data_IF_876269999112
#
_entry.id   IF_876269999112
#
_cell.length_a   1.000
_cell.length_b   1.000
_cell.length_c   1.000
_cell.angle_alpha   90.00
_cell.angle_beta   90.00
_cell.angle_gamma   90.00
#
_symmetry.space_group_name_H-M   'P 1'
#
loop_
_entity.id
_entity.type
_entity.pdbx_description
1 polymer ?
#
# COMPACT_ATOMS: atom_id res chain seq x y z
N UNK A 1 -38.76 -5.37 8.06
CA UNK A 1 -38.29 -4.61 9.07
C UNK A 1 -36.93 -5.47 9.82
N UNK A 2 -35.86 -4.66 8.97
CA UNK A 2 -34.95 -5.28 9.31
C UNK A 2 -33.94 -5.04 10.62
N UNK A 3 -33.57 -7.20 11.47
CA UNK A 3 -33.68 -6.61 12.37
C UNK A 3 -31.79 -6.93 12.53
N UNK A 4 -31.31 -5.69 12.95
CA UNK A 4 -29.97 -5.21 13.18
C UNK A 4 -29.97 -6.64 14.28
N UNK A 5 -29.06 -7.33 14.07
CA UNK A 5 -27.89 -8.33 14.74
C UNK A 5 -27.61 -7.60 15.82
N UNK A 6 -27.98 -6.89 17.25
CA UNK A 6 -27.25 -6.70 18.21
C UNK A 6 -25.91 -6.93 18.66
N UNK A 7 -24.75 -7.12 17.69
CA UNK A 7 -23.69 -8.29 17.76
C UNK A 7 -22.26 -7.59 16.93
N UNK A 8 -21.31 -7.01 18.14
CA UNK A 8 -20.21 -6.94 17.67
C UNK A 8 -20.18 -5.83 16.22
N UNK A 9 -19.47 -4.76 16.77
CA UNK A 9 -18.70 -3.46 15.98
C UNK A 9 -17.79 -4.11 14.76
N UNK A 10 -18.03 -3.40 13.40
CA UNK A 10 -17.41 -3.58 12.53
C UNK A 10 -17.81 -3.44 11.23
N UNK A 11 -16.94 -3.41 10.16
CA UNK A 11 -17.41 -2.90 9.20
C UNK A 11 -18.78 -3.95 8.17
N UNK A 12 -19.61 -2.95 7.97
CA UNK A 12 -20.80 -3.76 6.82
C UNK A 12 -20.54 -3.62 5.85
N UNK A 13 -20.33 -4.78 5.15
CA UNK A 13 -20.67 -4.77 3.28
C UNK A 13 -21.59 -5.11 3.13
N UNK A 14 -22.46 -3.89 1.81
CA UNK A 14 -23.38 -4.06 1.25
C UNK A 14 -23.23 -4.17 -0.55
N UNK A 15 -23.77 -5.07 -0.81
CA UNK A 15 -24.12 -5.19 -2.17
C UNK A 15 -25.76 -5.35 -3.25
N UNK A 16 -24.95 -4.18 -3.59
CA UNK A 16 -26.97 -3.85 -4.28
C UNK A 16 -26.41 -4.78 -5.72
N UNK A 17 -27.72 -5.68 -6.51
CA UNK A 17 -27.68 -6.07 -7.37
C UNK A 17 -28.46 -5.75 -8.37
N UNK A 18 -28.51 -5.30 -9.43
CA UNK A 18 -29.97 -5.18 -10.49
C UNK A 18 -29.78 -6.04 -11.98
N UNK A 19 -31.12 -7.49 -11.35
CA UNK A 19 -31.44 -7.80 -12.66
C UNK A 19 -31.58 -7.26 -13.99
N UNK A 20 -31.13 -7.80 -15.22
CA UNK A 20 -31.78 -7.02 -16.11
C UNK A 20 -32.70 -7.40 -16.78
N UNK A 21 -33.39 -9.01 -16.35
CA UNK A 21 -34.39 -9.85 -16.98
C UNK A 21 -35.79 -8.65 -16.35
N UNK A 22 -36.82 -8.51 -17.17
CA UNK A 22 -38.08 -8.00 -16.31
C UNK A 22 -39.09 -9.60 -15.97
N UNK A 23 -38.95 -10.54 -15.79
CA UNK A 23 -39.17 -11.86 -16.14
C UNK A 23 -38.76 -12.36 -15.17
N UNK A 24 -37.39 -12.32 -14.33
CA UNK A 24 -36.73 -12.87 -13.60
C UNK A 24 -37.14 -13.26 -12.18
N UNK A 25 -37.67 -14.09 -11.75
CA UNK A 25 -38.43 -14.24 -10.62
C UNK A 25 -37.69 -14.81 -9.32
N UNK A 26 -36.39 -15.14 -9.92
CA UNK A 26 -35.49 -15.74 -9.01
C UNK A 26 -34.24 -15.87 -9.40
N UNK A 27 -32.99 -15.24 -8.21
CA UNK A 27 -31.07 -15.39 -9.03
C UNK A 27 -31.25 -16.95 -8.14
N UNK A 28 -30.93 -18.06 -9.26
CA UNK A 28 -30.68 -19.13 -8.65
C UNK A 28 -29.16 -19.20 -8.26
N UNK A 29 -28.56 -18.47 -8.38
CA UNK A 29 -27.55 -18.78 -7.20
C UNK A 29 -26.44 -17.32 -7.58
N UNK A 30 -25.98 -16.97 -6.15
CA UNK A 30 -25.19 -15.93 -5.73
C UNK A 30 -23.95 -16.53 -5.51
N UNK A 31 -22.55 -17.11 -6.02
CA UNK A 31 -21.40 -17.25 -5.91
C UNK A 31 -20.32 -16.56 -5.54
N UNK A 32 -19.54 -16.45 -4.42
CA UNK A 32 -18.39 -15.40 -4.69
C UNK A 32 -17.06 -15.51 -3.43
N UNK A 33 -16.27 -15.17 -3.43
CA UNK A 33 -14.86 -15.28 -2.56
C UNK A 33 -14.72 -13.52 -1.73
N UNK A 34 -14.84 -14.15 -0.76
CA UNK A 34 -14.11 -12.80 0.01
C UNK A 34 -12.57 -13.35 0.90
N UNK A 35 -11.91 -12.69 0.73
CA UNK A 35 -10.67 -12.49 1.13
C UNK A 35 -10.35 -11.56 2.46
N UNK A 36 -10.31 -11.95 3.83
CA UNK A 36 -10.05 -11.06 4.79
C UNK A 36 -8.90 -10.71 5.25
N UNK A 37 -8.18 -10.09 5.42
CA UNK A 37 -7.13 -10.31 5.76
C UNK A 37 -6.42 -9.27 7.16
N UNK A 38 -5.41 -8.90 7.85
CA UNK A 38 -4.98 -8.23 8.82
C UNK A 38 -4.24 -7.41 8.46
N UNK A 39 -3.44 -6.00 8.58
CA UNK A 39 -2.19 -5.44 8.20
C UNK A 39 -1.72 -5.40 8.99
N UNK A 40 -0.32 -6.36 8.51
CA UNK A 40 1.42 -6.17 8.98
C UNK A 40 1.92 -4.92 8.61
N UNK A 41 3.04 -4.61 8.94
CA UNK A 41 4.33 -4.03 8.29
C UNK A 41 5.40 -4.70 8.48
N UNK A 42 6.15 -4.35 6.88
CA UNK A 42 7.38 -5.17 6.58
C UNK A 42 8.26 -3.73 6.48
N UNK A 43 9.55 -3.99 7.01
CA UNK A 43 10.21 -2.87 7.21
C UNK A 43 11.66 -3.23 6.38
N UNK A 44 12.05 -2.52 5.26
CA UNK A 44 13.03 -2.61 4.46
C UNK A 44 14.35 -1.64 5.02
N UNK A 45 15.63 -2.61 4.84
CA UNK A 45 16.91 -1.17 5.44
C UNK A 45 17.26 -1.26 4.15
N UNK A 46 17.73 -0.37 3.59
CA UNK A 46 18.84 -0.29 2.34
C UNK A 46 19.91 0.74 3.19
N UNK A 47 20.90 -0.12 3.42
CA UNK A 47 22.25 0.86 4.15
C UNK A 47 22.92 1.06 2.99
N UNK A 48 23.02 0.60 1.71
CA UNK A 48 24.21 1.03 0.89
C UNK A 48 23.63 2.27 -0.02
N UNK A 49 23.52 3.40 0.47
CA UNK A 49 22.83 4.51 0.04
C UNK A 49 23.39 4.88 -1.71
N UNK A 50 24.81 4.29 -1.83
CA UNK A 50 25.49 4.67 -2.86
C UNK A 50 25.44 4.14 -4.25
N UNK A 51 24.23 2.88 -3.95
CA UNK A 51 23.70 2.13 -4.65
C UNK A 51 22.53 2.52 -5.44
N UNK A 52 21.47 3.49 -4.65
CA UNK A 52 20.41 4.42 -5.14
C UNK A 52 20.29 5.27 -5.97
N UNK A 53 20.69 4.88 -7.95
CA UNK A 53 20.85 6.14 -8.33
C UNK A 53 19.93 5.77 -9.23
N UNK A 54 18.10 6.02 -8.84
CA UNK A 54 17.06 5.58 -9.82
C UNK A 54 16.56 4.52 -10.50
N UNK A 55 17.53 3.26 -10.18
CA UNK A 55 17.19 1.91 -10.31
C UNK A 55 16.17 1.56 -9.74
N UNK A 56 15.62 0.29 -9.87
CA UNK A 56 14.70 -0.42 -9.51
C UNK A 56 15.52 -1.28 -7.62
N UNK A 57 15.40 -1.15 -6.69
CA UNK A 57 15.89 -1.71 -5.23
C UNK A 57 15.47 -3.14 -5.89
N UNK A 58 16.47 -4.03 -5.61
CA UNK A 58 16.76 -5.04 -5.76
C UNK A 58 16.61 -5.95 -4.30
N UNK A 59 15.41 -6.05 -3.99
CA UNK A 59 15.02 -6.69 -2.53
C UNK A 59 13.99 -7.61 -2.90
N UNK A 60 13.60 -9.11 -2.15
CA UNK A 60 13.03 -10.03 -2.71
C UNK A 60 11.30 -9.77 -2.07
N UNK A 61 11.26 -9.11 -0.94
CA UNK A 61 10.46 -8.26 -0.65
C UNK A 61 9.92 -7.28 -1.24
N UNK A 62 10.35 -6.54 -2.35
CA UNK A 62 9.60 -5.65 -3.41
C UNK A 62 9.42 -6.47 -4.47
N UNK A 63 9.79 -7.50 -4.39
CA UNK A 63 9.08 -8.47 -5.91
C UNK A 63 7.51 -8.13 -6.82
N UNK A 64 6.67 -7.52 -5.82
CA UNK A 64 5.04 -7.21 -6.21
C UNK A 64 4.52 -6.01 -6.30
N UNK A 65 6.04 -5.47 -5.59
CA UNK A 65 6.21 -3.38 -5.13
C UNK A 65 6.88 -2.98 -5.83
N UNK A 66 7.43 -3.26 -6.92
CA UNK A 66 8.40 -2.53 -7.86
C UNK A 66 8.65 -1.43 -7.36
N UNK A 67 9.82 -0.93 -6.91
CA UNK A 67 10.21 1.01 -6.35
C UNK A 67 11.37 1.13 -6.82
N UNK A 68 11.63 2.79 -7.66
CA UNK A 68 12.90 2.83 -7.60
C UNK A 68 13.30 3.96 -6.64
N UNK A 69 14.41 4.01 -6.67
CA UNK A 69 15.09 5.16 -5.25
C UNK A 69 16.47 5.73 -5.87
N UNK A 70 16.36 6.92 -5.88
CA UNK A 70 17.10 7.58 -6.24
C UNK A 70 17.80 8.73 -4.71
N UNK A 71 19.15 8.72 -4.30
CA UNK A 71 19.47 9.42 -3.53
C UNK A 71 20.65 10.42 -4.07
N UNK A 72 20.58 11.72 -3.76
CA UNK A 72 21.31 12.62 -4.61
C UNK A 72 21.88 13.50 -3.33
N UNK A 73 22.94 14.34 -3.22
CA UNK A 73 23.86 15.29 -2.59
C UNK A 73 23.98 16.45 -2.90
N UNK A 74 23.41 17.46 -3.35
CA UNK A 74 22.89 19.10 -3.72
C UNK A 74 23.06 19.90 -2.98
N UNK A 75 23.79 21.07 -3.50
CA UNK A 75 23.61 22.07 -2.66
C UNK A 75 23.47 22.36 -0.76
N UNK A 76 24.10 21.23 -0.07
CA UNK A 76 23.78 20.83 0.98
C UNK A 76 23.01 20.40 1.67
N UNK A 77 22.04 19.58 0.39
CA UNK A 77 20.82 19.15 1.05
C UNK A 77 20.75 17.60 0.77
N UNK A 78 20.47 16.46 1.39
CA UNK A 78 20.16 15.31 0.83
C UNK A 78 18.49 15.22 0.26
N UNK A 79 18.26 14.64 -1.06
CA UNK A 79 17.40 14.54 -1.50
C UNK A 79 17.13 13.16 -1.93
N UNK A 80 16.37 12.39 -1.22
CA UNK A 80 15.73 11.02 -1.63
C UNK A 80 14.33 11.15 -2.17
N UNK A 81 14.94 10.45 -3.48
CA UNK A 81 12.91 10.73 -4.23
C UNK A 81 12.90 8.81 -4.53
N UNK A 82 11.46 8.65 -4.15
CA UNK A 82 11.00 7.47 -4.86
C UNK A 82 10.18 7.43 -5.52
N UNK A 83 9.57 6.55 -6.62
CA UNK A 83 9.07 6.23 -7.31
C UNK A 83 8.67 4.94 -7.47
N UNK A 84 6.89 5.17 -7.32
CA UNK A 84 6.08 4.18 -6.73
C UNK A 84 5.27 3.70 -7.54
N UNK A 85 4.36 3.04 -7.60
CA UNK A 85 3.35 2.80 -8.79
C UNK A 85 2.10 3.44 -8.42
N UNK A 86 1.61 3.59 -9.49
CA UNK A 86 -0.16 4.67 -8.99
C UNK A 86 -0.81 4.04 -7.80
N UNK A 87 -1.20 3.15 -7.71
CA UNK A 87 -1.89 2.89 -6.84
C UNK A 87 -1.39 1.88 -5.44
N UNK A 88 -0.35 2.96 -4.44
CA UNK A 88 0.75 2.44 -4.07
C UNK A 88 -0.01 2.53 -1.92
N UNK A 89 -1.01 1.86 -2.26
CA UNK A 89 -1.64 2.06 -0.66
C UNK A 89 -0.67 1.12 0.39
N UNK A 90 -0.01 0.09 -0.27
CA UNK A 90 1.19 0.04 0.42
C UNK A 90 2.07 0.78 1.02
N UNK A 91 2.56 1.68 0.58
CA UNK A 91 3.58 2.41 1.31
C UNK A 91 2.99 2.87 2.19
N UNK A 92 3.39 2.64 3.81
CA UNK A 92 3.60 3.48 4.74
C UNK A 92 4.58 4.49 5.02
N UNK A 93 5.41 4.53 5.04
CA UNK A 93 6.43 5.40 5.19
C UNK A 93 8.11 5.36 4.81
N UNK A 94 8.41 6.19 4.09
CA UNK A 94 9.49 6.32 3.80
C UNK A 94 10.71 7.30 4.33
N UNK A 95 11.97 6.93 4.68
CA UNK A 95 13.05 8.03 5.56
C UNK A 95 14.28 7.26 5.40
N UNK A 96 15.35 8.79 5.65
CA UNK A 96 16.40 8.28 6.14
C UNK A 96 16.17 7.94 7.92
N UNK A 97 16.91 6.77 8.57
CA UNK A 97 17.04 6.56 9.70
C UNK A 97 18.58 6.95 10.12
N UNK A 98 19.15 7.29 11.73
CA UNK A 98 19.79 7.31 12.31
C UNK A 98 19.95 6.40 13.76
N UNK A 99 20.45 5.41 13.50
CA UNK A 99 20.77 4.77 15.23
C UNK A 99 18.81 4.42 15.60
N UNK A 100 17.77 4.34 14.57
CA UNK A 100 16.47 3.58 14.15
C UNK A 100 15.94 4.81 14.81
N UNK A 101 16.25 6.08 14.74
CA UNK A 101 15.23 7.45 14.65
C UNK A 101 15.48 7.89 13.21
N UNK A 102 14.09 7.77 12.62
CA UNK A 102 13.75 9.10 11.59
C UNK A 102 14.70 10.40 11.65
N UNK A 103 15.22 10.90 10.56
CA UNK A 103 15.47 12.03 10.45
C UNK A 103 14.52 12.95 10.09
N UNK A 104 14.73 13.76 10.60
CA UNK A 104 13.01 14.86 10.21
C UNK A 104 13.68 15.84 8.74
N UNK A 105 12.56 15.40 7.97
CA UNK A 105 12.78 16.13 6.22
C UNK A 105 12.91 17.64 6.20
N UNK A 106 13.25 18.03 5.86
CA UNK A 106 13.37 19.60 5.27
C UNK A 106 11.61 20.16 4.78
N UNK A 107 11.76 18.99 3.73
CA UNK A 107 10.47 19.24 3.10
C UNK A 107 10.11 17.68 2.16
N UNK A 108 8.71 17.86 1.84
CA UNK A 108 8.38 16.57 1.48
C UNK A 108 7.44 16.94 0.27
N UNK A 109 7.37 16.54 -1.14
CA UNK A 109 6.41 16.81 -2.16
C UNK A 109 6.03 15.39 -2.90
N UNK A 110 5.29 15.54 -3.37
CA UNK A 110 4.58 14.70 -4.26
C UNK A 110 4.30 14.82 -5.40
N UNK A 111 4.52 13.92 -6.50
CA UNK A 111 4.40 14.49 -8.07
C UNK A 111 3.89 13.29 -8.59
N UNK A 112 3.55 13.35 -10.33
CA UNK A 112 3.59 12.75 -11.01
C UNK A 112 4.70 12.14 -12.08
N UNK A 113 5.09 11.23 -12.44
CA UNK A 113 6.19 10.79 -13.22
C UNK A 113 6.36 9.58 -13.91
N UNK A 114 6.24 9.73 -15.52
CA UNK A 114 6.46 8.17 -16.17
C UNK A 114 5.33 7.24 -15.87
N UNK A 115 4.29 7.92 -15.48
CA UNK A 115 2.93 7.06 -14.93
C UNK A 115 3.56 6.54 -13.71
N UNK A 116 4.02 6.78 -12.73
CA UNK A 116 4.13 6.72 -11.74
C UNK A 116 4.40 7.96 -10.27
N UNK A 117 4.17 7.71 -9.02
CA UNK A 117 3.80 8.37 -7.96
C UNK A 117 5.50 8.74 -7.62
N UNK A 118 5.86 10.04 -7.64
CA UNK A 118 7.02 10.68 -7.47
C UNK A 118 6.81 10.69 -5.94
N UNK A 119 7.15 10.30 -4.69
CA UNK A 119 7.73 11.04 -3.42
C UNK A 119 8.97 11.36 -3.22
N UNK A 120 9.09 12.40 -2.72
CA UNK A 120 10.48 13.09 -2.86
C UNK A 120 10.74 13.96 -0.88
N UNK A 121 11.40 13.81 -0.85
CA UNK A 121 12.23 13.66 0.78
C UNK A 121 13.05 14.63 0.58
N UNK A 122 13.24 15.55 1.24
CA UNK A 122 14.88 16.95 1.37
C UNK A 122 15.26 16.90 2.91
N UNK A 123 16.34 16.55 2.90
CA UNK A 123 16.72 16.55 4.41
C UNK A 123 18.01 18.16 4.23
N UNK A 124 18.00 18.85 5.16
CA UNK A 124 19.38 19.94 5.46
C UNK A 124 20.54 19.16 5.57
N UNK A 125 21.58 19.62 5.31
CA UNK A 125 22.79 18.94 5.17
C UNK A 125 23.53 17.41 3.80
N UNK A 126 24.53 16.97 4.04
CA UNK A 126 24.94 15.93 3.33
C UNK A 126 24.59 14.59 4.77
N UNK A 127 23.17 13.94 4.21
CA UNK A 127 22.73 12.52 5.35
C UNK A 127 22.90 11.66 5.27
N UNK A 128 24.09 11.25 4.00
CA UNK A 128 24.86 10.03 3.53
C UNK A 128 24.99 9.38 4.71
N UNK A 129 26.21 10.00 5.03
CA UNK A 129 27.07 9.26 6.12
C UNK A 129 26.36 8.61 7.58
N UNK A 130 25.94 7.47 7.45
CA UNK A 130 25.55 6.99 9.05
C UNK A 130 24.31 6.50 9.53
N UNK A 131 23.41 6.77 7.77
CA UNK A 131 22.29 6.73 8.06
C UNK A 131 21.78 5.42 6.75
N UNK A 132 20.90 4.87 6.91
CA UNK A 132 20.12 3.92 5.69
C UNK A 132 18.45 4.46 5.55
N UNK A 133 18.42 4.01 4.51
CA UNK A 133 17.01 4.39 3.83
C UNK A 133 16.09 3.41 4.29
N UNK A 134 15.09 3.76 5.34
CA UNK A 134 14.22 2.95 5.61
C UNK A 134 12.84 2.94 4.96
N UNK A 135 12.30 1.95 4.55
CA UNK A 135 11.46 1.87 3.70
C UNK A 135 10.28 0.93 4.51
N UNK A 136 9.06 1.30 4.90
CA UNK A 136 7.68 0.27 5.65
C UNK A 136 6.62 0.12 4.70
N UNK A 137 6.52 -1.07 4.74
CA UNK A 137 5.23 -1.03 3.69
C UNK A 137 4.22 -2.11 4.67
N UNK A 138 3.01 -1.52 4.26
CA UNK A 138 2.35 -2.40 4.61
C UNK A 138 1.63 -3.49 3.53
N UNK A 139 1.76 -4.95 4.60
CA UNK A 139 1.60 -6.07 3.92
C UNK A 139 -0.19 -6.34 4.27
N UNK A 140 -0.52 -7.36 3.65
CA UNK A 140 -1.69 -8.01 3.83
C UNK A 140 -1.42 -9.48 4.49
N UNK A 141 -1.41 -9.93 6.23
CA UNK A 141 -0.96 -10.87 6.82
C UNK A 141 -2.32 -11.81 7.66
N UNK A 142 -2.28 -12.92 7.43
CA UNK A 142 -2.97 -13.83 7.97
C UNK A 142 -4.81 -13.84 6.83
N UNK A 143 -4.00 -14.03 5.73
CA UNK A 143 -5.32 -13.81 4.73
C UNK A 143 -6.49 -14.72 5.04
N UNK A 144 -7.73 -15.19 5.55
CA UNK A 144 -8.61 -15.91 5.30
C UNK A 144 -9.66 -15.58 4.20
N UNK A 145 -10.09 -16.59 3.34
CA UNK A 145 -10.49 -16.72 2.23
C UNK A 145 -12.00 -17.40 3.04
N UNK A 146 -13.08 -16.54 2.55
CA UNK A 146 -14.49 -17.50 2.73
C UNK A 146 -15.39 -17.51 1.51
N UNK A 147 -15.25 -18.22 1.03
CA UNK A 147 -16.54 -18.73 -0.27
C UNK A 147 -17.67 -18.79 0.53
N UNK A 148 -18.84 -17.94 -0.48
CA UNK A 148 -20.13 -17.97 -0.13
C UNK A 148 -20.78 -18.18 -0.83
N UNK A 149 -21.90 -19.22 -0.91
CA UNK A 149 -23.17 -19.38 -1.99
C UNK A 149 -24.33 -19.07 -1.16
N UNK A 150 -25.36 -18.07 -2.22
CA UNK A 150 -26.35 -18.02 -1.77
C UNK A 150 -27.39 -18.55 -3.11
N UNK A 151 -28.21 -19.30 -2.91
CA UNK A 151 -28.69 -20.18 -3.73
C UNK A 151 -30.31 -19.83 -3.73
N UNK A 152 -31.07 -19.81 -4.65
CA UNK A 152 -32.67 -19.79 -4.80
C UNK A 152 -33.10 -18.28 -4.44
N UNK A 153 -32.55 -17.31 -4.64
CA UNK A 153 -32.84 -15.53 -3.93
C UNK A 153 -34.41 -15.72 -4.76
N UNK A 154 -35.00 -14.76 -4.33
CA UNK A 154 -36.29 -14.63 -5.32
C UNK A 154 -36.19 -13.09 -5.05
N UNK A 155 -36.46 -12.89 -5.98
CA UNK A 155 -36.38 -11.17 -6.48
C UNK A 155 -37.91 -10.72 -6.54
N UNK A 156 -37.66 -9.39 -5.99
CA UNK A 156 -38.97 -8.78 -5.54
C UNK A 156 -40.29 -8.14 -6.22
#
# INVERSE_FOLDING_TARGET
MIKTARGKSGPVISLQLSAPDRNAAVIRSLKGKVTISRIGVQNIELTDLSKLKGGLIEDERLKDFPIRASITVENKQTVVKLLLPEKHDQLEFFGLFRNDRAIRPFSEEEGGEDGMVSSIVTYTGDQTKGTFLGIILRRMIDPKTIDFEFKDIPLP
#
